data_IF_718057934390
#
_entry.id   IF_718057934390
#
_cell.length_a   1.000
_cell.length_b   1.000
_cell.length_c   1.000
_cell.angle_alpha   90.00
_cell.angle_beta   90.00
_cell.angle_gamma   90.00
#
_symmetry.space_group_name_H-M   'P 1'
#
loop_
_entity.id
_entity.type
_entity.pdbx_description
1 polymer ?
#
# COMPACT_ATOMS: atom_id res chain seq x y z
N UNK A 1 12.54 -8.23 17.67
CA UNK A 1 11.65 -7.60 16.18
C UNK A 1 12.97 -5.95 16.05
N UNK A 2 13.30 -6.05 14.97
CA UNK A 2 13.32 -4.84 15.07
C UNK A 2 12.78 -3.72 13.98
N UNK A 3 12.55 -2.25 13.90
CA UNK A 3 11.93 -1.62 12.69
C UNK A 3 12.47 -0.47 12.99
N UNK A 4 12.42 0.53 12.08
CA UNK A 4 12.96 1.68 11.90
C UNK A 4 11.91 2.40 10.79
N UNK A 5 12.18 3.86 10.98
CA UNK A 5 11.22 5.02 10.04
C UNK A 5 12.59 5.65 9.46
N UNK A 6 11.73 5.86 7.79
CA UNK A 6 12.41 6.55 6.78
C UNK A 6 12.73 8.00 7.12
N UNK A 7 13.75 8.40 7.19
CA UNK A 7 14.00 9.74 7.08
C UNK A 7 13.61 10.57 5.71
N UNK A 8 13.59 11.83 5.48
CA UNK A 8 13.13 12.64 4.19
C UNK A 8 13.48 12.17 3.16
N UNK A 9 14.98 11.44 3.32
CA UNK A 9 15.74 11.15 2.21
C UNK A 9 15.32 10.07 1.66
N UNK A 10 14.77 8.54 2.73
CA UNK A 10 14.29 7.47 2.88
C UNK A 10 15.13 6.71 2.97
N UNK A 11 15.99 6.98 3.71
CA UNK A 11 16.47 5.86 4.08
C UNK A 11 16.61 5.43 5.81
N UNK A 12 17.10 4.63 5.92
CA UNK A 12 16.58 4.21 7.25
C UNK A 12 17.69 2.97 7.88
N UNK A 13 17.69 2.35 8.98
CA UNK A 13 18.49 1.91 9.83
C UNK A 13 18.02 0.90 10.83
N UNK A 14 17.36 -0.92 10.65
CA UNK A 14 16.65 -1.49 11.47
C UNK A 14 17.87 -2.18 12.98
N UNK A 15 18.21 -0.89 13.77
CA UNK A 15 19.79 -1.26 14.80
C UNK A 15 19.15 -2.54 15.67
N UNK A 16 19.96 -3.18 16.73
CA UNK A 16 19.72 -3.90 17.76
C UNK A 16 19.77 -5.21 17.30
N UNK A 17 19.88 -5.62 16.25
CA UNK A 17 19.51 -6.83 15.66
C UNK A 17 20.63 -8.27 16.17
N UNK A 18 20.34 -8.81 16.55
CA UNK A 18 21.48 -10.00 16.67
C UNK A 18 22.10 -11.05 15.87
N UNK A 19 22.52 -11.42 15.69
CA UNK A 19 23.35 -12.11 14.16
C UNK A 19 21.96 -13.55 14.52
N UNK A 20 21.93 -13.30 12.96
CA UNK A 20 20.49 -14.47 13.04
C UNK A 20 19.59 -14.08 11.84
N UNK A 21 18.73 -14.62 11.11
CA UNK A 21 18.02 -14.98 9.57
C UNK A 21 16.60 -13.88 9.95
N UNK A 22 16.18 -13.09 8.95
CA UNK A 22 15.40 -12.43 8.87
C UNK A 22 14.57 -12.14 7.98
N UNK A 23 13.33 -12.14 7.64
CA UNK A 23 12.68 -11.43 6.64
C UNK A 23 12.15 -9.80 6.91
N UNK A 24 11.98 -9.34 6.28
CA UNK A 24 12.51 -7.93 5.62
C UNK A 24 11.09 -7.02 5.07
N UNK A 25 9.99 -6.60 5.37
CA UNK A 25 9.30 -5.53 4.92
C UNK A 25 8.79 -4.44 5.10
N UNK A 26 8.31 -3.70 4.02
CA UNK A 26 7.80 -2.07 4.18
C UNK A 26 6.49 -2.41 4.92
N UNK A 27 5.79 -0.96 5.69
CA UNK A 27 4.83 -1.12 6.02
C UNK A 27 4.61 0.33 6.05
N UNK A 28 3.57 0.81 4.93
CA UNK A 28 3.31 2.42 4.44
C UNK A 28 2.05 2.34 4.60
N UNK A 29 1.91 3.58 5.32
CA UNK A 29 0.55 4.06 5.69
C UNK A 29 -0.32 4.54 4.93
N UNK A 30 0.40 5.24 3.73
CA UNK A 30 0.13 6.05 2.80
C UNK A 30 -0.27 4.69 1.46
N UNK A 31 -0.50 5.31 0.32
CA UNK A 31 -0.86 4.74 -0.91
C UNK A 31 -0.06 4.06 -1.34
N UNK A 32 1.36 3.40 -0.66
CA UNK A 32 2.25 2.84 -1.29
C UNK A 32 1.99 1.43 -0.98
N UNK A 33 1.92 0.59 -2.23
CA UNK A 33 1.83 -1.09 -1.69
C UNK A 33 3.36 -1.30 -0.72
N UNK A 34 2.97 -1.99 0.26
CA UNK A 34 4.35 -2.29 1.11
C UNK A 34 4.22 -3.88 0.64
N UNK A 35 5.83 -4.26 0.93
CA UNK A 35 6.31 -5.29 -0.25
C UNK A 35 7.35 -6.05 0.94
N UNK A 36 7.51 -7.50 1.09
CA UNK A 36 8.72 -8.21 1.21
C UNK A 36 9.97 -7.72 0.35
N UNK A 37 11.01 -7.78 0.99
CA UNK A 37 12.58 -7.43 0.77
C UNK A 37 12.52 -9.01 -0.69
N UNK A 38 12.99 -7.97 -1.93
CA UNK A 38 12.83 -9.39 -3.03
C UNK A 38 11.61 -10.34 -3.23
N UNK A 39 10.46 -9.74 -2.58
CA UNK A 39 9.44 -10.57 -2.65
C UNK A 39 9.93 -12.13 -1.45
N UNK A 40 10.67 -11.72 -0.66
CA UNK A 40 10.98 -12.88 0.06
C UNK A 40 9.79 -13.38 0.97
N UNK A 41 8.71 -13.46 0.99
CA UNK A 41 7.63 -14.30 2.36
C UNK A 41 7.74 -15.14 2.93
N UNK A 42 7.94 -15.17 3.86
CA UNK A 42 8.05 -16.56 4.82
C UNK A 42 7.12 -17.56 4.90
N UNK A 43 5.87 -17.62 4.66
CA UNK A 43 5.53 -18.51 4.73
C UNK A 43 5.16 -19.60 3.34
N UNK A 44 5.56 -18.93 2.40
CA UNK A 44 6.23 -19.35 0.83
C UNK A 44 7.38 -20.58 0.90
N UNK A 45 8.26 -19.90 1.06
CA UNK A 45 9.77 -20.82 1.62
C UNK A 45 10.47 -20.37 0.44
N UNK A 46 10.01 -20.03 -0.70
CA UNK A 46 10.92 -19.82 -2.03
C UNK A 46 12.20 -18.91 -1.84
N UNK A 47 12.07 -18.14 -0.95
CA UNK A 47 13.43 -17.37 -1.20
C UNK A 47 13.97 -17.28 0.42
N UNK A 48 15.24 -17.38 0.07
CA UNK A 48 16.45 -17.04 1.16
C UNK A 48 15.85 -15.77 2.39
N UNK A 49 16.07 -15.67 3.37
CA UNK A 49 15.55 -14.55 4.15
C UNK A 49 17.26 -13.60 4.22
N UNK A 50 17.40 -12.45 4.86
CA UNK A 50 18.28 -11.76 5.03
C UNK A 50 18.85 -12.00 6.53
N UNK A 51 20.75 -12.30 6.15
CA UNK A 51 21.45 -12.83 7.28
C UNK A 51 22.02 -11.47 7.81
N UNK A 52 21.75 -11.58 8.81
CA UNK A 52 22.53 -10.29 10.09
C UNK A 52 23.40 -10.84 10.82
N UNK A 53 24.88 -10.52 10.77
CA UNK A 53 26.08 -10.92 11.64
C UNK A 53 26.39 -9.28 12.80
N UNK A 54 25.68 -9.42 13.90
CA UNK A 54 26.18 -8.38 14.63
C UNK A 54 27.87 -8.67 15.29
N UNK A 55 28.20 -7.04 15.49
CA UNK A 55 28.14 -6.34 15.52
C UNK A 55 27.61 -5.48 13.46
N UNK A 56 28.40 -6.14 12.66
CA UNK A 56 28.49 -5.75 11.78
C UNK A 56 26.65 -5.44 10.47
N UNK A 57 26.81 -4.15 10.03
CA UNK A 57 26.10 -3.96 9.07
C UNK A 57 25.59 -4.60 8.20
N UNK A 58 24.07 -4.60 7.73
CA UNK A 58 23.88 -5.64 6.38
C UNK A 58 23.69 -4.54 4.97
N UNK A 59 24.12 -4.36 4.61
CA UNK A 59 23.83 -3.01 3.18
C UNK A 59 23.06 -3.16 1.94
N UNK A 60 22.50 -2.80 1.55
CA UNK A 60 22.23 -2.55 0.61
C UNK A 60 20.44 -3.28 0.28
N UNK A 61 19.83 -3.79 1.48
CA UNK A 61 18.60 -4.03 1.92
C UNK A 61 18.10 -2.91 1.14
N UNK A 62 17.36 -2.70 -0.29
CA UNK A 62 16.47 -1.59 -0.88
C UNK A 62 15.13 -1.65 -1.18
N UNK A 63 14.50 -0.85 -1.23
CA UNK A 63 12.76 -1.47 -1.81
C UNK A 63 12.23 -0.28 -2.87
N UNK A 64 11.76 -0.60 -3.67
CA UNK A 64 10.73 0.51 -4.89
C UNK A 64 9.34 -0.42 -4.88
N UNK A 65 8.39 0.81 -3.69
CA UNK A 65 7.35 1.02 -3.54
C UNK A 65 6.54 1.12 -4.69
N UNK A 66 5.58 1.21 -4.87
CA UNK A 66 4.30 1.29 -6.35
C UNK A 66 3.29 1.96 -5.61
N UNK A 67 3.12 3.31 -5.77
CA UNK A 67 2.24 3.68 -5.69
C UNK A 67 0.61 3.23 -6.30
N UNK A 68 -0.37 3.08 -5.38
CA UNK A 68 -1.41 2.77 -6.02
C UNK A 68 -1.88 3.69 -7.02
N UNK A 69 -2.81 3.35 -7.73
CA UNK A 69 -3.88 3.69 -8.47
C UNK A 69 -4.97 4.65 -7.82
N UNK A 70 -5.98 5.03 -8.36
CA UNK A 70 -7.16 5.79 -8.18
C UNK A 70 -8.25 5.95 -8.97
N UNK A 71 -9.60 5.16 -8.59
CA UNK A 71 -11.06 5.72 -9.18
C UNK A 71 -11.27 6.92 -9.55
N UNK A 72 -11.83 7.98 -10.41
CA UNK A 72 -12.38 8.83 -9.77
C UNK A 72 -13.37 9.17 -10.75
N UNK A 73 -14.66 10.16 -10.73
CA UNK A 73 -15.35 10.85 -11.47
C UNK A 73 -16.41 11.44 -10.80
N UNK A 74 -17.70 11.55 -11.70
CA UNK A 74 -18.90 12.52 -11.22
C UNK A 74 -20.17 11.83 -11.26
N UNK A 75 -20.76 11.88 -10.01
CA UNK A 75 -22.29 11.52 -9.43
C UNK A 75 -22.83 12.63 -9.98
N UNK A 76 -24.24 12.40 -10.59
CA UNK A 76 -25.38 13.14 -10.79
C UNK A 76 -27.00 12.18 -10.78
N UNK A 77 -27.33 13.05 -10.56
CA UNK A 77 -29.14 12.63 -10.58
C UNK A 77 -29.22 12.63 -12.35
N UNK A 78 -29.84 11.45 -12.68
CA UNK A 78 -30.23 10.78 -13.72
C UNK A 78 -31.00 12.25 -14.40
N UNK A 79 -32.11 12.29 -13.82
CA UNK A 79 -33.36 12.78 -14.48
C UNK A 79 -33.14 14.61 -14.36
N UNK A 80 -31.90 15.19 -13.92
CA UNK A 80 -31.90 16.61 -14.06
C UNK A 80 -30.66 16.85 -14.33
N UNK A 81 -29.53 15.59 -14.35
CA UNK A 81 -28.25 15.71 -14.46
C UNK A 81 -27.61 16.60 -13.79
N UNK A 82 -27.78 17.16 -12.23
CA UNK A 82 -27.37 17.76 -11.28
C UNK A 82 -26.46 17.21 -10.53
N UNK A 83 -25.33 18.04 -10.01
CA UNK A 83 -24.27 16.68 -9.27
C UNK A 83 -24.83 16.96 -8.13
N UNK A 84 -24.32 15.73 -7.20
CA UNK A 84 -24.47 14.75 -5.89
C UNK A 84 -23.57 15.08 -5.06
N UNK A 85 -23.35 15.86 -4.22
CA UNK A 85 -22.57 15.69 -3.26
C UNK A 85 -22.86 14.55 -1.63
N UNK A 86 -22.04 14.29 -1.29
CA UNK A 86 -22.05 13.53 0.19
C UNK A 86 -22.70 12.21 0.05
N UNK A 87 -22.06 11.46 -1.74
CA UNK A 87 -22.34 10.27 -1.94
C UNK A 87 -21.12 9.43 -1.81
N UNK A 88 -21.18 8.25 -0.84
CA UNK A 88 -20.33 7.15 -1.18
C UNK A 88 -20.54 6.22 -2.44
N UNK A 89 -18.86 6.13 -2.93
CA UNK A 89 -18.62 4.90 -3.91
C UNK A 89 -17.84 3.87 -2.90
N UNK A 90 -18.09 3.05 -2.63
CA UNK A 90 -17.58 1.59 -2.27
C UNK A 90 -16.83 0.68 -3.41
N UNK A 91 -15.56 0.27 -3.35
CA UNK A 91 -14.71 -0.34 -4.37
C UNK A 91 -15.00 -1.59 -4.12
N UNK A 92 -15.23 -2.56 -4.77
CA UNK A 92 -14.90 -3.89 -4.95
C UNK A 92 -14.16 -4.46 -5.74
N UNK A 93 -13.53 -5.85 -5.06
CA UNK A 93 -12.42 -6.59 -6.31
C UNK A 93 -13.36 -7.28 -7.51
N UNK A 94 -12.46 -7.77 -8.33
CA UNK A 94 -12.61 -8.25 -9.11
C UNK A 94 -13.66 -9.80 -9.18
N UNK A 95 -13.55 -10.49 -7.74
CA UNK A 95 -13.99 -11.35 -7.12
C UNK A 95 -15.59 -11.10 -6.34
N UNK A 96 -16.07 -9.57 -6.28
CA UNK A 96 -16.94 -8.78 -6.22
C UNK A 96 -17.03 -8.82 -4.17
N UNK A 97 -15.62 -8.77 -3.65
CA UNK A 97 -15.48 -8.58 -2.21
C UNK A 97 -15.37 -7.22 -2.37
N UNK A 98 -15.97 -6.85 -1.17
CA UNK A 98 -15.79 -5.38 -0.82
C UNK A 98 -14.03 -5.36 -0.22
N UNK A 99 -13.63 -4.16 -1.36
CA UNK A 99 -12.24 -3.72 -0.71
C UNK A 99 -11.58 -3.01 0.33
N UNK A 100 -12.84 -2.56 1.35
CA UNK A 100 -12.38 -1.81 2.51
C UNK A 100 -12.03 -0.51 2.36
N UNK A 101 -12.46 0.32 0.55
CA UNK A 101 -11.86 1.58 0.24
C UNK A 101 -13.03 2.19 -0.34
N UNK A 102 -13.52 3.40 -0.03
CA UNK A 102 -14.34 4.09 -0.02
C UNK A 102 -13.85 6.01 -0.60
N UNK A 103 -14.41 6.59 -1.02
CA UNK A 103 -14.76 7.93 -1.80
C UNK A 103 -15.73 8.62 -1.27
N UNK A 104 -16.22 10.10 -0.93
CA UNK A 104 -16.95 10.75 -0.82
C UNK A 104 -17.37 11.78 -1.53
N UNK A 105 -18.16 11.73 -2.71
CA UNK A 105 -18.44 12.89 -3.71
C UNK A 105 -18.56 14.14 -2.92
N UNK A 106 -17.75 15.54 -3.60
CA UNK A 106 -17.82 16.59 -2.76
C UNK A 106 -18.59 17.38 -3.43
N UNK A 107 -19.30 18.89 -2.62
CA UNK A 107 -20.33 19.34 -3.08
C UNK A 107 -20.96 19.64 -4.70
N UNK A 108 -19.91 19.34 -5.49
CA UNK A 108 -20.04 19.13 -6.97
C UNK A 108 -19.90 18.09 -7.97
N UNK A 109 -20.14 16.94 -6.60
CA UNK A 109 -20.28 15.60 -7.14
C UNK A 109 -19.03 14.54 -7.46
N UNK A 110 -18.10 15.37 -7.76
CA UNK A 110 -16.88 14.60 -7.51
C UNK A 110 -16.13 13.84 -6.77
N UNK A 111 -15.74 12.59 -7.18
CA UNK A 111 -15.41 11.86 -6.22
C UNK A 111 -13.90 11.38 -6.69
N UNK A 112 -13.38 11.01 -5.71
CA UNK A 112 -11.91 9.87 -5.62
C UNK A 112 -11.80 8.93 -4.57
N UNK A 113 -11.33 7.76 -5.10
CA UNK A 113 -11.10 6.75 -4.46
C UNK A 113 -9.47 6.26 -4.60
N UNK A 114 -8.44 6.72 -3.77
CA UNK A 114 -6.97 6.07 -4.08
C UNK A 114 -6.74 5.18 -3.28
N UNK A 115 -5.57 4.80 -3.43
CA UNK A 115 -5.14 3.65 -2.53
C UNK A 115 -5.19 2.41 -3.40
N UNK A 116 -5.24 2.28 -4.51
CA UNK A 116 -5.85 1.13 -5.13
C UNK A 116 -4.84 -0.06 -6.18
N UNK A 117 -4.35 -1.25 -5.44
CA UNK A 117 -3.29 -2.10 -6.04
C UNK A 117 -3.45 -1.98 -7.32
N UNK A 118 -2.74 -2.22 -8.54
CA UNK A 118 -2.93 -2.77 -9.90
C UNK A 118 -3.83 -4.19 -9.82
N UNK A 119 -4.74 -3.60 -10.23
CA UNK A 119 -5.77 -4.66 -10.59
C UNK A 119 -7.59 -4.26 -11.16
N UNK A 120 -8.24 -5.14 -11.43
CA UNK A 120 -10.10 -4.85 -11.90
C UNK A 120 -10.76 -4.57 -10.60
N UNK A 121 -11.67 -3.65 -10.78
CA UNK A 121 -12.34 -3.38 -9.90
C UNK A 121 -14.05 -3.00 -10.34
N UNK A 122 -14.78 -3.10 -9.09
CA UNK A 122 -16.09 -2.39 -9.43
C UNK A 122 -16.55 -1.43 -8.17
N UNK A 123 -17.29 -0.46 -9.00
CA UNK A 123 -17.77 0.82 -8.15
C UNK A 123 -19.20 1.44 -8.79
#
# INVERSE_FOLDING_TARGET
>A
MGYDWTDPEGNYTANGLPTGDYFVRTYDYYCNRSVWYQGAVPWEGDLPPVHVEAPDDTPDINFVLREGGSISGLITVDSTGEPLGNVEVDVYDSDGNWFSRYGWSDSIGHYTVGCLPTGDYYV
#
